data_IF_684618232970
#
_entry.id   IF_684618232970
#
_cell.length_a   1.000
_cell.length_b   1.000
_cell.length_c   1.000
_cell.angle_alpha   90.00
_cell.angle_beta   90.00
_cell.angle_gamma   90.00
#
_symmetry.space_group_name_H-M   'P 1'
#
loop_
_entity.id
_entity.type
_entity.pdbx_description
1 polymer ?
#
# COMPACT_ATOMS: atom_id res chain seq x y z
N UNK A 1 15.77 7.13 -13.98
CA UNK A 1 14.60 6.86 -13.33
C UNK A 1 13.96 6.22 -13.81
N UNK A 2 13.23 5.48 -12.93
CA UNK A 2 12.39 4.10 -14.07
C UNK A 2 10.94 5.15 -14.79
N UNK A 3 10.62 5.08 -15.85
CA UNK A 3 9.05 4.88 -15.91
C UNK A 3 7.65 4.79 -15.60
N UNK A 4 6.66 5.27 -15.70
CA UNK A 4 5.67 5.10 -14.84
C UNK A 4 5.38 3.65 -15.27
N UNK A 5 5.17 3.03 -16.25
CA UNK A 5 5.04 1.42 -16.71
C UNK A 5 5.52 0.45 -15.68
N UNK A 6 7.22 0.78 -15.38
CA UNK A 6 8.21 0.44 -14.77
C UNK A 6 7.05 0.33 -13.29
N UNK A 7 7.38 1.39 -13.26
CA UNK A 7 6.95 1.50 -11.46
C UNK A 7 5.51 0.88 -10.90
N UNK A 8 4.10 0.69 -12.28
CA UNK A 8 3.21 0.29 -11.92
C UNK A 8 3.65 -0.92 -12.04
N UNK A 9 4.64 -1.89 -12.82
CA UNK A 9 4.71 -3.01 -12.19
C UNK A 9 5.55 -4.03 -11.06
N UNK A 10 6.09 -2.47 -10.60
CA UNK A 10 7.06 -2.82 -8.97
C UNK A 10 5.85 -2.40 -7.82
N UNK A 11 4.89 -1.31 -8.19
CA UNK A 11 3.27 -1.41 -7.33
C UNK A 11 2.84 -2.69 -7.34
N UNK A 12 2.60 -3.13 -8.20
CA UNK A 12 1.55 -5.16 -8.01
C UNK A 12 2.67 -5.90 -7.59
N UNK A 13 4.33 -5.60 -7.98
CA UNK A 13 4.85 -6.79 -6.80
C UNK A 13 4.91 -6.57 -5.41
N UNK A 14 4.67 -5.04 -5.38
CA UNK A 14 4.73 -4.96 -3.47
C UNK A 14 3.53 -5.53 -3.15
N UNK A 15 2.10 -4.89 -3.65
CA UNK A 15 1.15 -5.01 -3.12
C UNK A 15 0.96 -6.90 -3.23
N UNK A 16 1.14 -7.57 -4.43
CA UNK A 16 1.52 -9.42 -4.44
C UNK A 16 2.12 -9.50 -3.16
N UNK A 17 3.27 -9.31 -2.51
CA UNK A 17 3.93 -9.00 -1.64
C UNK A 17 3.47 -9.09 -0.68
N UNK A 18 2.42 -7.75 0.05
CA UNK A 18 1.94 -8.04 0.74
C UNK A 18 0.68 -8.60 1.07
N UNK A 19 0.11 -9.29 -0.24
CA UNK A 19 -0.94 -10.17 -0.28
C UNK A 19 -0.52 -12.18 0.23
N UNK A 20 0.90 -11.84 0.09
CA UNK A 20 1.23 -13.29 0.73
C UNK A 20 1.65 -13.19 1.53
N UNK A 21 1.77 -11.73 2.55
CA UNK A 21 1.72 -11.58 3.59
C UNK A 21 0.46 -12.15 4.98
N UNK A 22 -1.00 -12.05 3.92
CA UNK A 22 -2.22 -11.84 4.56
C UNK A 22 -2.97 -12.62 4.53
N UNK A 23 -3.08 -13.27 3.17
CA UNK A 23 -4.22 -14.65 2.50
C UNK A 23 -4.32 -15.35 2.71
N UNK A 24 -3.41 -15.90 4.26
CA UNK A 24 -3.58 -17.01 4.73
C UNK A 24 -4.07 -17.03 5.92
N UNK A 25 -4.03 -16.00 6.67
CA UNK A 25 -4.09 -15.52 7.72
C UNK A 25 -5.81 -15.03 8.16
N UNK A 26 -6.97 -15.96 9.08
CA UNK A 26 -7.63 -15.60 9.57
C UNK A 26 -8.27 -14.37 10.00
N UNK A 27 -9.48 -13.99 10.10
CA UNK A 27 -10.28 -12.89 10.55
C UNK A 27 -9.83 -12.45 11.61
N UNK A 28 -9.29 -13.20 12.86
CA UNK A 28 -8.91 -12.99 14.11
C UNK A 28 -7.60 -12.66 14.51
N UNK A 29 -6.93 -13.21 13.58
CA UNK A 29 -5.22 -12.69 13.29
C UNK A 29 -5.40 -11.62 12.55
N UNK A 30 -6.02 -11.15 11.51
CA UNK A 30 -5.93 -10.24 11.03
C UNK A 30 -6.31 -8.92 11.70
N UNK A 31 -7.32 -9.39 12.53
CA UNK A 31 -8.25 -7.95 13.72
C UNK A 31 -7.16 -8.07 15.01
N UNK A 32 -6.31 -8.91 14.91
CA UNK A 32 -5.48 -9.02 16.15
C UNK A 32 -4.47 -8.05 16.65
N UNK A 33 -4.22 -7.53 17.10
CA UNK A 33 -3.33 -6.52 17.96
C UNK A 33 -2.41 -6.63 19.32
N UNK A 34 -1.43 -6.76 19.83
CA UNK A 34 -0.95 -7.00 20.79
C UNK A 34 -1.77 -5.97 22.25
N UNK A 35 -1.58 -4.80 21.86
CA UNK A 35 -1.99 -3.73 22.85
C UNK A 35 -3.04 -2.77 21.83
N UNK A 36 -3.90 -1.84 22.80
CA UNK A 36 -4.62 -0.67 22.44
C UNK A 36 -3.62 0.28 21.44
N UNK A 37 -2.45 0.66 21.69
CA UNK A 37 -1.70 1.88 21.26
C UNK A 37 -1.31 0.41 19.98
N UNK A 38 -1.21 -0.37 19.55
CA UNK A 38 -0.96 -1.26 17.94
C UNK A 38 -1.98 -1.15 17.45
N UNK A 39 -1.61 -1.40 15.84
CA UNK A 39 -2.71 -1.19 14.97
C UNK A 39 -2.53 -3.05 14.10
N UNK A 40 -3.54 -3.48 13.93
CA UNK A 40 -3.37 -4.25 13.68
C UNK A 40 -3.54 -4.74 12.24
N UNK A 41 -3.13 -5.81 11.47
CA UNK A 41 -2.59 -6.29 9.87
C UNK A 41 -3.67 -5.56 9.08
N UNK A 42 -5.17 -5.60 9.46
CA UNK A 42 -6.15 -5.03 9.16
C UNK A 42 -6.25 -3.81 8.73
N UNK A 43 -5.61 -3.10 9.71
CA UNK A 43 -5.68 -1.33 9.63
C UNK A 43 -4.74 -1.33 8.83
N UNK A 44 -3.12 -2.04 8.75
CA UNK A 44 -2.31 -1.42 7.57
C UNK A 44 -2.78 -2.03 6.46
N UNK A 45 -3.25 -2.64 5.92
CA UNK A 45 -3.99 -3.61 4.73
C UNK A 45 -5.14 -2.31 4.18
N UNK A 46 -5.72 -1.45 5.43
CA UNK A 46 -6.71 -0.33 4.84
C UNK A 46 -5.58 0.74 4.44
N UNK A 47 -4.70 0.85 5.55
CA UNK A 47 -3.78 1.84 5.66
C UNK A 47 -3.29 2.57 4.65
N UNK A 48 -2.52 1.42 3.81
CA UNK A 48 -1.57 1.51 2.43
C UNK A 48 -2.43 1.31 1.10
N UNK A 49 -3.16 1.25 1.43
CA UNK A 49 -4.77 1.20 0.43
C UNK A 49 -4.96 2.97 0.30
N UNK A 50 -5.58 3.10 1.51
CA UNK A 50 -5.85 4.81 1.95
C UNK A 50 -4.68 5.61 1.61
N UNK A 51 -3.97 5.58 1.78
CA UNK A 51 -2.58 6.28 1.35
C UNK A 51 -2.02 6.80 0.06
N UNK A 52 -2.21 5.47 -0.71
CA UNK A 52 -1.83 5.67 -2.25
C UNK A 52 -3.44 6.01 -3.12
N UNK A 53 -4.21 6.01 -2.49
CA UNK A 53 -5.93 6.73 -3.08
C UNK A 53 -5.54 7.98 -3.09
N UNK A 54 -4.99 8.85 -1.48
CA UNK A 54 -5.03 10.23 -0.82
C UNK A 54 -3.91 10.21 -1.75
N UNK A 55 -2.85 10.15 -1.74
CA UNK A 55 -1.99 11.02 -2.73
C UNK A 55 -1.99 11.42 -4.17
N UNK A 56 -2.72 9.99 -4.78
CA UNK A 56 -3.20 10.08 -6.57
C UNK A 56 -4.21 11.06 -6.43
N UNK A 57 -5.11 10.86 -5.76
CA UNK A 57 -6.31 11.69 -5.76
C UNK A 57 -5.89 13.14 -5.38
N UNK A 58 -5.43 13.21 -4.84
CA UNK A 58 -4.89 14.77 -4.19
C UNK A 58 -4.24 16.06 -5.38
N UNK A 59 -2.94 14.99 -5.68
CA UNK A 59 -1.77 15.74 -6.51
C UNK A 59 -1.89 15.41 -7.79
N UNK A 60 -2.77 14.11 -8.25
CA UNK A 60 -3.05 14.28 -9.99
C UNK A 60 -4.73 14.30 -10.36
N UNK A 61 -5.61 13.82 -9.39
CA UNK A 61 -6.82 13.95 -9.67
C UNK A 61 -7.87 14.17 -8.95
N UNK A 62 -8.93 15.46 -8.99
CA UNK A 62 -9.66 15.53 -7.60
C UNK A 62 -10.72 14.56 -7.78
N UNK A 63 -10.77 13.07 -7.33
CA UNK A 63 -11.67 11.82 -7.37
C UNK A 63 -11.83 11.93 -5.89
N UNK A 64 -13.05 11.48 -5.76
CA UNK A 64 -13.81 10.97 -4.28
C UNK A 64 -13.07 9.70 -3.46
N UNK A 65 -13.38 9.42 -2.73
CA UNK A 65 -12.96 8.17 -1.95
C UNK A 65 -13.82 7.01 -2.52
N UNK A 66 -12.97 5.80 -2.84
CA UNK A 66 -13.99 4.95 -2.83
C UNK A 66 -14.73 4.24 -1.85
N UNK A 67 -14.13 4.41 -0.77
CA UNK A 67 -15.18 4.15 0.58
C UNK A 67 -14.87 5.02 1.55
N UNK A 68 -15.60 6.44 1.46
CA UNK A 68 -15.73 7.45 2.93
C UNK A 68 -15.44 6.70 4.26
N UNK A 69 -15.89 5.92 4.24
CA UNK A 69 -16.13 5.42 5.71
C UNK A 69 -14.51 4.38 6.28
N UNK A 70 -14.19 4.46 5.40
CA UNK A 70 -12.70 4.13 5.87
C UNK A 70 -11.51 5.12 5.31
N UNK A 71 -11.75 6.02 5.13
CA UNK A 71 -10.68 7.39 5.53
C UNK A 71 -11.03 7.42 6.84
N UNK A 72 -11.47 7.55 7.59
CA UNK A 72 -12.43 7.99 8.78
C UNK A 72 -11.44 6.90 10.22
N UNK A 73 -11.19 5.69 9.33
CA UNK A 73 -9.99 4.81 10.38
C UNK A 73 -8.86 4.55 9.83
N UNK A 74 -8.45 4.52 8.49
CA UNK A 74 -7.31 4.27 8.11
C UNK A 74 -6.24 5.34 7.92
N UNK A 75 -6.57 6.73 8.48
CA UNK A 75 -5.82 7.89 8.56
C UNK A 75 -5.03 7.46 9.83
N UNK A 76 -3.65 7.67 9.27
CA UNK A 76 -2.60 8.11 10.91
C UNK A 76 -2.73 8.52 11.18
N UNK A 77 -3.70 9.77 10.93
CA UNK A 77 -3.69 10.70 12.50
C UNK A 77 -4.81 10.03 13.19
N UNK A 78 -5.57 9.22 13.32
CA UNK A 78 -6.54 8.51 13.85
C UNK A 78 -5.38 8.12 14.85
N UNK A 79 -5.71 8.04 16.32
CA UNK A 79 -5.00 7.39 16.97
C UNK A 79 -4.96 6.36 17.49
N UNK A 80 -3.71 5.10 17.54
CA UNK A 80 -3.80 3.39 17.69
C UNK A 80 -4.99 2.96 18.41
N UNK A 81 -5.90 4.05 19.93
CA UNK A 81 -6.44 3.26 20.25
C UNK A 81 -8.18 3.39 19.62
N UNK A 82 -7.86 3.95 18.05
CA UNK A 82 -9.46 3.92 18.08
C UNK A 82 -9.22 3.54 16.66
N UNK A 83 -8.05 2.61 16.01
CA UNK A 83 -8.29 1.88 14.86
C UNK A 83 -8.42 0.31 14.98
N UNK A 84 -9.42 -0.13 16.37
CA UNK A 84 -9.89 -1.13 16.22
C UNK A 84 -11.35 -1.60 15.55
N UNK A 85 -11.55 -0.67 15.31
CA UNK A 85 -13.07 -1.35 14.72
C UNK A 85 -12.46 -0.87 13.09
N UNK A 86 -12.51 -2.16 12.63
CA UNK A 86 -12.10 -3.07 11.42
C UNK A 86 -12.89 -2.93 10.34
N UNK A 87 -13.10 -2.97 9.28
CA UNK A 87 -13.68 -3.14 8.18
C UNK A 87 -13.62 -5.02 7.90
N UNK A 88 -14.23 -5.70 7.76
CA UNK A 88 -14.09 -7.27 7.77
C UNK A 88 -12.89 -7.34 6.32
N UNK A 89 -12.54 -8.88 6.37
CA UNK A 89 -11.56 -9.34 5.38
C UNK A 89 -11.84 -9.13 3.67
N UNK A 90 -13.23 -9.12 3.26
CA UNK A 90 -13.96 -9.05 1.80
C UNK A 90 -13.83 -7.87 1.58
N UNK A 91 -13.85 -6.96 2.49
CA UNK A 91 -14.49 -5.08 2.63
C UNK A 91 -12.70 -4.62 2.31
N UNK A 92 -11.95 -5.20 3.17
CA UNK A 92 -10.71 -4.64 3.09
C UNK A 92 -10.17 -5.07 1.11
N UNK A 93 -10.16 -6.15 1.25
CA UNK A 93 -9.79 -6.81 -0.61
C UNK A 93 -10.13 -5.91 -1.50
N UNK A 94 -11.46 -6.11 -1.61
CA UNK A 94 -12.41 -4.93 -2.29
C UNK A 94 -11.67 -3.81 -2.18
N UNK A 95 -11.90 -3.05 -1.14
CA UNK A 95 -11.21 -1.73 -0.77
C UNK A 95 -9.54 -1.73 -1.57
N UNK A 96 -9.07 -2.38 -1.07
CA UNK A 96 -7.52 -2.64 -1.75
C UNK A 96 -7.55 -2.45 -3.57
N UNK A 97 -8.76 -3.84 -4.04
CA UNK A 97 -8.24 -3.87 -5.47
C UNK A 97 -8.94 -2.81 -6.14
N UNK A 98 -10.13 -2.10 -5.92
CA UNK A 98 -10.66 -1.14 -6.42
C UNK A 98 -9.48 0.20 -6.19
N UNK A 99 -8.70 0.07 -5.11
CA UNK A 99 -7.71 1.48 -5.15
C UNK A 99 -6.68 1.40 -6.52
N UNK A 100 -6.06 0.23 -6.21
CA UNK A 100 -5.16 -0.15 -6.79
C UNK A 100 -5.79 0.12 -8.68
N UNK A 101 -6.58 -0.27 -8.52
CA UNK A 101 -7.54 -0.35 -10.22
C UNK A 101 -7.81 1.59 -10.37
N UNK A 102 -7.59 1.80 -9.64
CA UNK A 102 -7.60 3.85 -9.87
C UNK A 102 -6.48 4.06 -10.06
N UNK A 103 -4.89 3.70 -9.00
CA UNK A 103 -4.10 3.93 -8.80
C UNK A 103 -3.33 3.86 -10.54
N UNK A 104 -3.46 2.44 -11.42
CA UNK A 104 -3.18 1.92 -12.30
C UNK A 104 -4.29 3.03 -13.37
N UNK A 105 -5.39 3.13 -13.71
CA UNK A 105 -6.15 3.78 -14.72
C UNK A 105 -5.33 5.12 -14.62
N UNK A 106 -5.16 5.70 -13.38
CA UNK A 106 -4.76 7.25 -13.19
C UNK A 106 -3.67 7.58 -13.95
N UNK A 107 -2.83 6.86 -13.41
CA UNK A 107 -1.18 6.92 -14.24
C UNK A 107 -1.20 6.12 -15.02
N UNK A 108 -1.95 5.61 -15.64
CA UNK A 108 -1.84 4.70 -17.02
C UNK A 108 -2.40 5.82 -18.14
N UNK A 109 -3.18 6.56 -17.69
CA UNK A 109 -3.55 7.86 -18.14
C UNK A 109 -2.49 9.26 -18.23
N UNK A 110 -1.93 9.23 -17.28
CA UNK A 110 -0.52 9.95 -17.26
C UNK A 110 0.56 9.58 -18.29
N UNK A 111 0.99 8.37 -18.18
CA UNK A 111 2.00 7.32 -19.10
C UNK A 111 1.79 7.72 -20.25
N UNK A 112 0.46 7.27 -20.84
CA UNK A 112 -0.29 7.60 -22.22
C UNK A 112 -0.46 9.32 -22.50
N UNK A 113 0.29 9.43 -21.76
CA UNK A 113 -0.42 11.44 -22.00
C UNK A 113 -1.66 12.39 -22.10
N UNK A 114 -2.66 11.58 -21.50
CA UNK A 114 -4.32 11.44 -21.97
C UNK A 114 -4.53 12.65 -20.56
N UNK A 115 -3.79 13.36 -20.38
CA UNK A 115 -3.86 14.52 -19.10
C UNK A 115 -3.01 15.90 -19.52
N UNK A 116 -3.67 16.86 -18.70
CA UNK A 116 -3.24 18.38 -19.01
C UNK A 116 -1.73 17.99 -18.28
N UNK A 117 -1.13 18.74 -18.96
CA UNK A 117 0.67 19.18 -18.47
C UNK A 117 1.42 17.84 -18.48
N UNK A 118 1.30 17.10 -19.18
CA UNK A 118 1.73 15.56 -19.38
C UNK A 118 3.05 15.35 -18.65
N UNK A 119 4.09 16.13 -18.99
CA UNK A 119 5.37 16.01 -18.69
C UNK A 119 5.81 16.05 -17.70
N UNK A 120 5.37 16.98 -16.72
CA UNK A 120 5.14 18.10 -15.24
C UNK A 120 4.12 16.17 -14.67
N UNK A 121 3.11 16.22 -15.01
CA UNK A 121 2.54 15.01 -13.93
C UNK A 121 3.17 13.63 -14.18
N UNK A 122 3.91 13.23 -15.49
CA UNK A 122 4.53 12.23 -15.73
C UNK A 122 5.86 12.22 -14.12
N UNK A 123 7.01 13.30 -13.69
CA UNK A 123 7.46 13.89 -13.01
C UNK A 123 6.90 13.49 -11.61
N UNK A 124 5.94 14.29 -11.43
CA UNK A 124 4.73 13.94 -10.08
C UNK A 124 4.39 12.21 -10.04
N UNK A 125 3.82 11.95 -11.22
CA UNK A 125 3.39 10.68 -11.05
C UNK A 125 4.60 9.31 -10.92
N UNK A 126 5.67 9.56 -11.27
CA UNK A 126 6.66 8.53 -11.16
C UNK A 126 7.86 8.76 -9.24
N UNK A 127 7.29 10.09 -8.93
CA UNK A 127 7.91 9.93 -7.68
C UNK A 127 6.86 9.77 -6.71
N UNK A 128 5.50 9.87 -6.79
CA UNK A 128 4.41 9.83 -6.19
C UNK A 128 4.53 7.80 -6.22
N UNK A 129 4.70 7.30 -7.56
CA UNK A 129 4.43 5.44 -7.32
C UNK A 129 5.72 5.36 -6.39
N UNK A 130 7.03 5.94 -6.33
CA UNK A 130 7.77 5.26 -5.54
C UNK A 130 8.22 5.55 -3.86
N UNK A 131 7.41 6.62 -4.17
CA UNK A 131 7.16 6.61 -2.45
C UNK A 131 5.98 5.46 -2.14
N UNK A 132 4.87 5.54 -2.75
CA UNK A 132 3.91 4.21 -2.25
C UNK A 132 4.51 3.26 -2.58
N UNK A 133 5.16 2.55 -3.64
CA UNK A 133 5.48 0.96 -3.08
C UNK A 133 6.33 1.19 -1.71
N UNK A 134 7.29 1.80 -1.82
CA UNK A 134 8.36 2.31 -0.73
C UNK A 134 7.33 2.30 0.71
N UNK A 135 6.78 2.67 0.71
CA UNK A 135 5.31 3.53 1.86
C UNK A 135 4.65 1.57 2.07
N UNK A 136 4.37 0.73 0.88
CA UNK A 136 4.10 -1.14 0.86
C UNK A 136 4.73 -1.08 2.06
N UNK A 137 5.48 -1.43 1.17
CA UNK A 137 7.31 -2.25 1.94
C UNK A 137 7.58 -1.79 3.11
N UNK A 138 7.77 -0.66 3.83
CA UNK A 138 7.65 -0.08 5.06
C UNK A 138 6.13 -0.85 6.43
N UNK A 139 5.30 -0.78 5.71
CA UNK A 139 3.72 -1.65 6.42
C UNK A 139 4.22 -2.96 6.46
N UNK A 140 4.75 -3.85 5.13
CA UNK A 140 4.89 -4.71 5.28
C UNK A 140 6.04 -5.69 6.18
N UNK A 141 7.17 -4.80 6.51
CA UNK A 141 8.33 -4.50 7.72
C UNK A 141 6.95 -4.99 8.88
N UNK A 142 6.28 -4.65 9.03
CA UNK A 142 5.18 -4.12 10.00
C UNK A 142 4.00 -6.06 10.39
N UNK A 143 3.78 -5.86 9.27
CA UNK A 143 2.66 -7.02 8.68
C UNK A 143 3.68 -8.19 9.35
N UNK A 144 4.99 -8.45 8.46
CA UNK A 144 5.81 -9.51 8.41
C UNK A 144 6.28 -9.75 9.79
N UNK A 145 7.08 -8.98 10.89
CA UNK A 145 6.85 -8.70 12.48
C UNK A 145 5.54 -9.44 13.08
N UNK A 146 4.45 -9.28 12.55
CA UNK A 146 3.60 -9.15 13.59
C UNK A 146 2.65 -10.89 12.69
N UNK A 147 2.83 -11.24 11.87
CA UNK A 147 3.06 -12.51 10.86
C UNK A 147 3.53 -13.72 11.66
N UNK A 148 4.91 -13.49 11.33
CA UNK A 148 6.22 -14.65 12.28
C UNK A 148 6.56 -14.57 13.38
N UNK A 149 6.47 -13.37 14.30
CA UNK A 149 6.87 -13.39 15.70
C UNK A 149 5.59 -13.52 16.66
N UNK A 150 4.38 -13.04 16.23
CA UNK A 150 3.26 -13.14 16.87
C UNK A 150 2.22 -14.06 16.64
N UNK A 151 2.52 -14.45 15.60
CA UNK A 151 1.69 -15.32 15.36
C UNK A 151 1.95 -16.36 14.60
N UNK A 152 3.26 -17.06 14.67
CA UNK A 152 4.16 -18.12 13.94
C UNK A 152 3.73 -18.66 12.92
N UNK A 153 3.42 -17.71 11.72
CA UNK A 153 3.65 -18.22 10.03
C UNK A 153 4.80 -18.12 9.76
N UNK A 154 5.15 -18.37 8.67
CA UNK A 154 6.45 -18.40 7.82
C UNK A 154 6.10 -16.88 7.03
N UNK A 155 7.66 -16.44 6.67
CA UNK A 155 7.61 -14.96 6.19
C UNK A 155 7.49 -15.80 4.22
N UNK A 156 7.03 -15.49 3.26
CA UNK A 156 6.99 -15.26 2.05
C UNK A 156 8.78 -14.99 1.82
N UNK A 157 9.46 -15.12 0.76
CA UNK A 157 10.41 -15.18 0.39
C UNK A 157 10.56 -13.78 0.04
N UNK A 158 11.66 -12.34 0.09
CA UNK A 158 11.98 -11.10 -0.38
C UNK A 158 11.82 -11.57 -1.79
N UNK A 159 10.79 -9.99 -2.72
CA UNK A 159 10.43 -9.90 -3.81
C UNK A 159 11.85 -9.82 -4.26
N UNK A 160 12.12 -10.30 -5.70
CA UNK A 160 13.52 -10.12 -6.35
C UNK A 160 14.01 -9.80 -7.74
N UNK A 161 13.89 -8.39 -7.81
CA UNK A 161 14.23 -7.81 -9.23
C UNK A 161 15.04 -7.30 -9.52
N UNK A 162 16.07 -7.39 -8.82
CA UNK A 162 17.57 -6.34 -8.67
C UNK A 162 17.51 -5.26 -8.30
N UNK A 163 16.11 -4.67 -8.79
CA UNK A 163 15.74 -3.01 -8.03
C UNK A 163 15.44 -2.95 -6.82
N UNK A 164 14.84 -4.04 -6.02
CA UNK A 164 14.55 -3.93 -4.49
C UNK A 164 15.73 -4.14 -3.61
N UNK A 165 16.03 -3.58 -2.60
CA UNK A 165 16.96 -3.91 -1.80
C UNK A 165 16.48 -3.61 -0.04
N UNK A 166 17.30 -4.20 0.59
CA UNK A 166 16.85 -4.17 2.19
C UNK A 166 18.32 -2.83 2.94
N UNK A 167 17.13 -1.60 3.42
CA UNK A 167 17.77 -0.53 3.94
C UNK A 167 17.07 -0.41 5.24
N UNK A 168 18.10 0.03 6.52
CA UNK A 168 17.42 -0.43 7.69
C UNK A 168 16.83 -1.08 8.04
N UNK A 169 16.89 -2.39 7.72
CA UNK A 169 15.42 -3.52 7.55
C UNK A 169 14.23 -3.87 6.77
N UNK A 170 14.28 -2.46 6.18
CA UNK A 170 13.36 -2.73 5.22
C UNK A 170 13.58 -2.46 3.37
N UNK A 171 12.36 -3.30 3.02
CA UNK A 171 12.33 -3.59 1.41
C UNK A 171 12.06 -1.97 1.20
N UNK A 172 13.19 -1.89 0.22
CA UNK A 172 13.31 -0.17 -0.79
C UNK A 172 13.51 -0.42 -1.92
N UNK A 173 12.47 -0.46 -2.76
CA UNK A 173 12.75 0.12 -4.53
C UNK A 173 13.33 1.22 -4.37
N UNK A 174 14.87 1.06 -5.11
CA UNK A 174 16.19 1.75 -5.80
C UNK A 174 15.89 2.50 -6.89
N UNK A 175 14.78 3.74 -6.94
CA UNK A 175 14.07 4.23 -8.55
C UNK A 175 15.93 4.65 -9.47
N UNK A 176 16.67 4.30 -8.83
CA UNK A 176 18.38 4.30 -9.06
C UNK A 176 18.59 3.09 -9.86
N UNK A 177 18.39 1.99 -9.53
CA UNK A 177 18.69 0.97 -10.00
C UNK A 177 18.11 0.25 -11.16
#
# INVERSE_FOLDING_TARGET
>A
MKTIAELLHHYDVARAFTDELWLDLSADEIAWRPHEASSAVGWHLGHQAHVAHFMIRNLTAAEPSPDPAFDAVMDSAVPEPRRGDLPNVEQLRAFRTTVAERVHARLGAIATRQVGAPEQMIIVGSHLLTALINHEYQHDQWIGEVRSRDLGHALPPDPSDGAIRRIDGYLVLDPSA
#
